data_IF_018456972537
#
_entry.id   IF_018456972537
#
_cell.length_a   1.000
_cell.length_b   1.000
_cell.length_c   1.000
_cell.angle_alpha   90.00
_cell.angle_beta   90.00
_cell.angle_gamma   90.00
#
_symmetry.space_group_name_H-M   'P 1'
#
loop_
_entity.id
_entity.type
_entity.pdbx_description
1 polymer ?
#
# COMPACT_ATOMS: atom_id res chain seq x y z
N UNK A 1 -29.83 17.63 -14.77
CA UNK A 1 -28.58 18.10 -14.96
C UNK A 1 -27.21 16.84 -14.59
N UNK A 2 -26.30 17.08 -15.89
CA UNK A 2 -25.13 16.40 -15.71
C UNK A 2 -24.39 16.12 -14.53
N UNK A 3 -24.82 17.83 -13.63
CA UNK A 3 -24.20 17.57 -12.71
C UNK A 3 -24.28 16.70 -11.41
N UNK A 4 -25.83 16.59 -11.01
CA UNK A 4 -26.42 16.08 -10.30
C UNK A 4 -26.40 14.64 -10.79
N UNK A 5 -25.50 14.11 -11.61
CA UNK A 5 -25.57 12.84 -12.02
C UNK A 5 -24.04 12.02 -12.53
N UNK A 6 -23.19 13.02 -12.03
CA UNK A 6 -21.71 12.56 -12.34
C UNK A 6 -21.25 11.93 -11.19
N UNK A 7 -22.19 11.62 -9.85
CA UNK A 7 -21.49 10.54 -8.99
C UNK A 7 -22.54 9.02 -8.69
N UNK A 8 -23.29 9.27 -9.85
CA UNK A 8 -24.30 8.15 -10.18
C UNK A 8 -23.51 6.66 -10.85
N UNK A 9 -23.39 5.75 -10.14
CA UNK A 9 -22.69 4.45 -10.51
C UNK A 9 -22.87 4.12 -11.75
N UNK A 10 -21.89 4.14 -12.86
CA UNK A 10 -22.03 3.58 -14.57
C UNK A 10 -22.31 4.77 -15.25
N UNK A 11 -22.48 6.16 -14.68
CA UNK A 11 -22.71 7.20 -15.45
C UNK A 11 -21.68 7.95 -16.00
N UNK A 12 -21.77 7.82 -17.54
CA UNK A 12 -20.38 8.25 -18.34
C UNK A 12 -21.19 8.81 -19.82
N UNK A 13 -20.72 10.05 -19.74
CA UNK A 13 -21.06 10.88 -21.35
C UNK A 13 -19.70 10.45 -22.61
N UNK A 14 -18.98 9.55 -22.06
CA UNK A 14 -18.14 9.08 -23.20
C UNK A 14 -18.80 7.69 -23.87
N UNK A 15 -18.59 7.75 -25.27
CA UNK A 15 -18.50 6.44 -26.09
C UNK A 15 -18.17 5.37 -25.54
N UNK A 16 -18.90 4.16 -25.28
CA UNK A 16 -18.42 2.73 -24.79
C UNK A 16 -17.10 2.33 -24.85
N UNK A 17 -16.88 1.79 -23.78
CA UNK A 17 -15.12 1.84 -24.02
C UNK A 17 -14.35 2.79 -23.37
N UNK A 18 -14.54 4.29 -23.23
CA UNK A 18 -13.75 5.20 -23.09
C UNK A 18 -13.48 5.66 -21.53
N UNK A 19 -14.46 4.70 -20.62
CA UNK A 19 -14.86 5.20 -19.50
C UNK A 19 -15.91 4.25 -18.85
N UNK A 20 -15.62 3.66 -17.34
CA UNK A 20 -17.01 2.99 -17.17
C UNK A 20 -18.33 3.87 -16.13
N UNK A 21 -17.26 5.12 -15.90
CA UNK A 21 -18.10 5.47 -15.43
C UNK A 21 -18.67 5.32 -13.72
N UNK A 22 -17.17 4.67 -13.00
CA UNK A 22 -16.93 4.09 -11.82
C UNK A 22 -16.06 4.90 -11.01
N UNK A 23 -15.78 5.95 -11.79
CA UNK A 23 -14.59 6.99 -11.03
C UNK A 23 -15.02 7.82 -9.98
N UNK A 24 -16.33 8.73 -10.22
CA UNK A 24 -16.70 9.78 -9.52
C UNK A 24 -17.25 8.95 -8.52
N UNK A 25 -18.20 8.05 -8.76
CA UNK A 25 -18.81 7.61 -7.92
C UNK A 25 -18.36 6.71 -6.48
N UNK A 26 -16.81 6.15 -7.24
CA UNK A 26 -16.29 5.58 -6.39
C UNK A 26 -15.56 6.62 -5.07
N UNK A 27 -15.37 7.64 -5.41
CA UNK A 27 -14.85 8.82 -5.11
C UNK A 27 -15.37 9.31 -4.14
N UNK A 28 -17.10 9.32 -4.47
CA UNK A 28 -17.72 10.11 -3.94
C UNK A 28 -18.11 9.32 -2.69
N UNK A 29 -18.49 7.72 -2.46
CA UNK A 29 -18.73 6.40 -1.63
C UNK A 29 -17.42 6.65 -0.81
N UNK A 30 -16.46 7.01 -0.84
CA UNK A 30 -15.17 6.74 0.10
C UNK A 30 -15.00 8.21 0.95
N UNK A 31 -15.45 9.07 0.49
CA UNK A 31 -15.41 10.58 0.69
C UNK A 31 -16.71 10.48 1.66
N UNK A 32 -18.37 9.60 1.54
CA UNK A 32 -19.07 9.68 2.63
C UNK A 32 -19.26 8.76 3.40
N UNK A 33 -18.20 7.94 3.25
CA UNK A 33 -18.04 6.99 4.37
C UNK A 33 -16.88 7.34 5.44
N UNK A 34 -16.18 8.21 4.89
CA UNK A 34 -15.28 8.33 5.68
C UNK A 34 -15.78 10.22 6.44
N UNK A 35 -17.07 10.44 6.28
CA UNK A 35 -17.83 11.27 6.66
C UNK A 35 -17.34 12.71 6.44
N UNK A 36 -17.13 12.60 5.19
CA UNK A 36 -16.88 13.73 4.61
C UNK A 36 -17.98 14.27 3.52
N UNK A 37 -17.60 15.54 2.88
CA UNK A 37 -18.49 15.76 1.79
C UNK A 37 -17.90 16.08 0.28
N UNK A 38 -18.33 16.43 -0.64
CA UNK A 38 -17.91 16.63 -2.26
C UNK A 38 -18.72 17.60 -2.82
N UNK A 39 -18.11 18.54 -2.96
CA UNK A 39 -18.82 19.30 -3.80
C UNK A 39 -18.19 19.52 -5.59
N UNK A 40 -19.17 19.95 -6.36
CA UNK A 40 -18.66 20.14 -7.67
C UNK A 40 -19.34 20.94 -8.29
N UNK A 41 -18.06 21.98 -9.01
CA UNK A 41 -18.62 23.36 -9.58
C UNK A 41 -18.03 23.54 -11.05
N UNK A 42 -19.21 22.76 -12.34
CA UNK A 42 -18.50 22.75 -13.28
C UNK A 42 -19.37 24.02 -14.25
N UNK A 43 -18.63 24.95 -15.00
CA UNK A 43 -18.92 25.44 -16.34
C UNK A 43 -18.61 25.26 -17.54
N UNK A 44 -19.33 24.74 -18.53
CA UNK A 44 -18.92 24.64 -19.80
C UNK A 44 -17.93 25.55 -20.29
N UNK A 45 -16.55 25.33 -20.82
CA UNK A 45 -15.59 26.17 -21.16
C UNK A 45 -14.64 26.55 -20.41
N UNK A 46 -15.06 26.90 -18.92
CA UNK A 46 -14.38 26.86 -18.00
C UNK A 46 -13.80 26.04 -16.97
N UNK A 47 -14.18 24.35 -17.39
CA UNK A 47 -13.65 23.12 -16.06
C UNK A 47 -14.63 23.18 -15.44
N UNK A 48 -13.99 22.23 -14.64
CA UNK A 48 -14.29 21.32 -13.51
C UNK A 48 -13.28 22.01 -12.29
N UNK A 49 -14.06 22.40 -10.94
CA UNK A 49 -13.49 21.92 -9.64
C UNK A 49 -14.37 21.42 -9.09
N UNK A 50 -13.50 20.02 -8.38
CA UNK A 50 -14.10 19.21 -7.43
C UNK A 50 -13.51 19.32 -6.20
N UNK A 51 -14.22 19.78 -4.97
CA UNK A 51 -13.99 19.82 -3.61
C UNK A 51 -14.47 18.92 -3.05
N UNK A 52 -12.91 18.45 -2.37
CA UNK A 52 -13.21 17.21 -0.71
C UNK A 52 -13.23 17.46 0.19
N UNK A 53 -13.92 17.76 1.16
CA UNK A 53 -14.16 17.54 2.65
C UNK A 53 -13.83 16.86 3.23
N UNK A 54 -12.96 16.53 4.64
CA UNK A 54 -12.52 15.06 5.07
C UNK A 54 -13.02 15.76 6.51
N UNK A 55 -14.10 15.12 7.12
CA UNK A 55 -13.59 15.42 8.79
C UNK A 55 -11.95 15.56 9.44
N UNK A 56 -11.52 16.72 10.12
CA UNK A 56 -10.44 16.52 10.65
C UNK A 56 -10.57 15.86 11.77
N UNK A 57 -10.06 14.72 11.86
CA UNK A 57 -9.93 13.79 12.99
C UNK A 57 -9.20 14.91 14.33
N UNK A 58 -10.20 15.06 15.24
CA UNK A 58 -9.44 15.42 16.38
C UNK A 58 -8.03 15.15 16.61
N UNK A 59 -6.72 15.63 16.18
CA UNK A 59 -5.54 15.57 17.12
C UNK A 59 -5.94 15.10 18.60
N UNK A 60 -6.04 13.71 18.87
CA UNK A 60 -6.18 13.71 20.00
C UNK A 60 -4.60 14.25 20.83
N UNK A 61 -5.15 15.38 21.43
CA UNK A 61 -3.72 15.98 21.17
C UNK A 61 -2.85 15.07 21.73
N UNK A 62 -1.45 14.73 20.99
CA UNK A 62 -0.53 13.94 21.44
C UNK A 62 0.18 14.58 22.75
N UNK A 63 -1.00 14.65 23.64
CA UNK A 63 -0.55 14.84 25.44
C UNK A 63 0.22 13.31 25.42
N UNK A 64 1.50 13.99 25.81
CA UNK A 64 2.32 13.50 26.40
C UNK A 64 2.46 11.83 26.74
N UNK A 65 2.34 11.01 26.10
CA UNK A 65 2.10 9.43 26.24
C UNK A 65 3.56 8.94 25.55
N UNK A 66 4.37 9.85 26.18
CA UNK A 66 5.74 9.54 25.78
C UNK A 66 5.71 8.85 27.45
N UNK A 67 5.44 7.61 27.57
CA UNK A 67 6.03 6.54 28.33
C UNK A 67 5.61 5.22 28.57
N UNK A 68 4.70 4.85 27.72
CA UNK A 68 4.52 3.77 26.82
C UNK A 68 4.35 3.78 25.58
N UNK A 69 5.30 4.31 24.44
CA UNK A 69 5.45 3.59 23.27
C UNK A 69 5.80 2.29 23.39
N UNK A 70 5.18 1.52 23.42
CA UNK A 70 5.99 0.37 22.64
C UNK A 70 7.21 0.34 22.00
N UNK A 71 8.07 0.47 22.22
CA UNK A 71 9.53 0.37 21.98
C UNK A 71 9.61 -0.03 20.37
N UNK A 72 9.10 0.50 19.18
CA UNK A 72 9.00 0.48 18.52
C UNK A 72 10.80 -0.23 17.67
N UNK A 73 11.30 -1.51 18.20
CA UNK A 73 12.44 -2.01 18.09
C UNK A 73 13.09 -1.55 16.89
N UNK A 74 14.16 -0.65 16.96
CA UNK A 74 14.78 -0.11 15.59
C UNK A 74 15.41 -1.49 15.40
N UNK A 75 15.95 -1.74 13.89
CA UNK A 75 15.82 -2.41 12.94
C UNK A 75 17.81 -2.61 13.90
N UNK A 76 17.95 -3.54 13.81
CA UNK A 76 19.91 -4.04 13.93
C UNK A 76 20.28 -3.83 13.00
N UNK A 77 20.44 -3.56 11.52
CA UNK A 77 21.03 -3.58 10.09
C UNK A 77 19.98 -4.71 9.61
N UNK A 78 19.06 -5.62 9.82
CA UNK A 78 18.64 -6.30 9.22
C UNK A 78 18.33 -5.62 7.66
N UNK A 79 18.27 -6.87 6.71
CA UNK A 79 18.02 -6.49 5.23
C UNK A 79 16.55 -6.62 4.88
N UNK A 80 16.40 -5.29 4.10
CA UNK A 80 14.65 -5.97 3.69
C UNK A 80 15.11 -5.71 2.19
N UNK A 81 14.49 -6.72 1.39
CA UNK A 81 14.23 -6.02 0.26
C UNK A 81 12.49 -6.08 -0.23
N UNK A 82 12.43 -4.37 -0.65
CA UNK A 82 11.09 -3.66 -1.14
C UNK A 82 11.14 -3.69 -2.47
N UNK A 83 9.36 -4.36 -2.54
CA UNK A 83 9.65 -4.78 -4.13
C UNK A 83 8.19 -3.42 -4.41
N UNK A 84 7.32 -3.00 -4.83
CA UNK A 84 6.68 -2.26 -5.04
C UNK A 84 6.72 -1.39 -6.45
N UNK A 85 6.01 -1.40 -7.70
CA UNK A 85 5.64 -1.18 -9.06
C UNK A 85 5.66 0.59 -8.70
N UNK A 86 4.94 0.67 -7.92
CA UNK A 86 4.70 2.07 -7.40
C UNK A 86 5.62 2.81 -6.84
N UNK A 87 6.73 4.06 -7.74
CA UNK A 87 7.64 4.49 -7.32
C UNK A 87 7.58 5.73 -6.07
N UNK A 88 6.29 5.91 -5.87
CA UNK A 88 5.70 7.07 -4.58
C UNK A 88 5.69 6.15 -3.47
N UNK A 89 5.21 5.17 -3.48
CA UNK A 89 5.12 4.10 -2.37
C UNK A 89 6.37 3.87 -2.18
N UNK A 90 7.10 3.23 -2.82
CA UNK A 90 8.35 2.19 -2.87
C UNK A 90 9.29 3.55 -2.02
N UNK A 91 9.61 4.68 -2.30
CA UNK A 91 10.28 5.66 -1.63
C UNK A 91 9.84 5.86 -0.24
N UNK A 92 8.41 6.22 -0.18
CA UNK A 92 8.14 6.89 1.03
C UNK A 92 8.48 4.91 2.45
N UNK A 93 8.41 4.13 1.78
CA UNK A 93 8.18 2.74 2.71
C UNK A 93 9.51 2.89 2.70
N UNK A 94 10.71 2.68 1.84
CA UNK A 94 12.11 2.70 2.11
C UNK A 94 12.81 3.53 2.79
N UNK A 95 12.26 4.79 2.71
CA UNK A 95 12.67 5.60 3.94
C UNK A 95 12.80 5.72 5.28
N UNK A 96 10.83 5.13 5.41
CA UNK A 96 10.44 4.78 6.82
C UNK A 96 11.55 3.60 7.77
N UNK A 97 11.84 3.10 6.44
CA UNK A 97 12.25 1.66 7.07
C UNK A 97 13.69 1.65 7.25
N UNK A 98 14.56 3.00 6.39
CA UNK A 98 16.16 3.06 6.34
C UNK A 98 16.26 3.81 7.87
N UNK A 99 15.16 5.35 8.08
CA UNK A 99 14.74 5.71 9.44
C UNK A 99 14.91 5.07 10.50
N UNK A 100 14.56 3.43 10.76
CA UNK A 100 14.09 3.03 11.66
C UNK A 100 15.45 1.88 11.63
N UNK A 101 16.49 2.10 10.94
CA UNK A 101 17.78 1.30 11.04
C UNK A 101 17.92 0.09 10.13
N UNK A 102 17.10 0.04 9.11
CA UNK A 102 17.01 -1.31 8.60
C UNK A 102 18.01 -0.97 7.04
N UNK A 103 18.66 -1.91 6.58
CA UNK A 103 19.25 -2.04 5.44
C UNK A 103 17.82 -2.65 4.55
N UNK A 104 17.35 -1.14 3.18
CA UNK A 104 16.63 -1.28 2.05
C UNK A 104 17.39 -1.25 0.98
N UNK A 105 17.07 -2.71 -0.15
CA UNK A 105 17.07 -3.19 -1.11
C UNK A 105 15.76 -2.95 -1.46
N UNK A 106 15.93 -2.22 -2.98
CA UNK A 106 14.48 -1.56 -3.71
C UNK A 106 14.64 -2.20 -4.77
N UNK A 107 13.16 -2.22 -5.13
CA UNK A 107 12.85 -3.63 -6.55
C UNK A 107 11.62 -2.99 -6.89
N UNK A 108 11.63 -2.56 -8.58
CA UNK A 108 10.16 -1.90 -8.71
C UNK A 108 9.72 -3.13 -9.82
N UNK A 109 9.96 -4.31 -9.57
CA UNK A 109 9.28 -5.58 -10.21
C UNK A 109 9.63 -6.76 -9.64
N UNK A 110 9.08 -7.50 -10.08
CA UNK A 110 9.93 -9.55 -9.86
C UNK A 110 11.02 -9.48 -10.02
N UNK A 111 11.25 -9.61 -11.94
CA UNK A 111 12.56 -9.22 -12.16
C UNK A 111 13.91 -8.64 -12.10
N UNK A 112 13.41 -7.70 -11.61
CA UNK A 112 14.66 -6.42 -10.71
C UNK A 112 14.72 -7.75 -9.36
N UNK A 113 14.16 -7.54 -8.36
CA UNK A 113 13.75 -8.31 -7.32
C UNK A 113 14.59 -9.60 -7.33
N UNK A 114 14.60 -10.66 -8.22
CA UNK A 114 15.34 -11.62 -8.24
C UNK A 114 16.81 -11.00 -8.52
N UNK A 115 17.16 -10.46 -9.85
CA UNK A 115 18.69 -10.10 -10.08
C UNK A 115 19.33 -9.35 -8.83
N UNK A 116 18.22 -8.20 -8.10
CA UNK A 116 19.21 -7.59 -7.14
C UNK A 116 19.82 -8.58 -5.27
N UNK A 117 18.56 -9.94 -5.68
CA UNK A 117 18.68 -10.76 -4.76
C UNK A 117 19.86 -11.66 -5.16
N UNK A 118 20.16 -11.89 -5.88
CA UNK A 118 21.15 -12.70 -6.62
C UNK A 118 22.49 -12.11 -6.94
N UNK A 119 22.48 -10.93 -6.87
CA UNK A 119 23.55 -10.28 -6.47
C UNK A 119 23.97 -9.62 -4.75
N UNK A 120 23.12 -9.93 -4.12
CA UNK A 120 23.56 -9.76 -2.89
C UNK A 120 24.17 -10.72 -2.15
N UNK A 121 25.14 -10.36 -1.42
CA UNK A 121 26.23 -11.49 -0.96
C UNK A 121 25.81 -11.86 0.32
N UNK A 122 24.97 -10.77 0.56
CA UNK A 122 24.41 -10.68 2.49
C UNK A 122 23.04 -11.85 2.85
N UNK A 123 23.03 -11.74 4.07
CA UNK A 123 21.29 -12.45 4.00
C UNK A 123 20.48 -11.06 3.98
N UNK A 124 19.67 -11.60 3.33
CA UNK A 124 17.77 -10.26 2.85
C UNK A 124 17.10 -11.45 4.37
N UNK A 125 17.14 -10.71 4.99
CA UNK A 125 16.12 -10.89 6.29
C UNK A 125 14.33 -10.95 5.98
N UNK A 126 13.89 -9.91 4.66
CA UNK A 126 12.60 -9.75 4.83
C UNK A 126 12.03 -9.67 3.11
N UNK A 127 11.42 -9.97 2.67
CA UNK A 127 11.20 -9.70 1.38
C UNK A 127 9.86 -8.93 1.95
N UNK A 128 9.53 -7.70 1.65
CA UNK A 128 8.32 -5.97 1.58
C UNK A 128 7.62 -6.16 -0.10
N UNK A 129 7.13 -6.75 -0.30
CA UNK A 129 6.70 -6.73 -1.48
C UNK A 129 4.88 -6.13 -1.38
N UNK A 130 4.26 -5.91 -2.87
CA UNK A 130 3.10 -5.72 -3.20
C UNK A 130 2.79 -6.94 -3.91
N UNK A 131 1.30 -7.34 -3.27
CA UNK A 131 0.88 -8.72 -3.87
C UNK A 131 0.60 -8.52 -5.39
N UNK A 132 0.16 -7.79 -6.44
CA UNK A 132 -0.18 -7.29 -7.28
C UNK A 132 0.68 -6.42 -7.99
N UNK A 133 1.16 -6.84 -9.29
CA UNK A 133 2.46 -6.08 -9.89
C UNK A 133 2.09 -6.72 -11.36
N UNK A 134 2.60 -5.65 -12.01
CA UNK A 134 2.19 -5.58 -13.71
C UNK A 134 3.31 -6.94 -14.28
N UNK A 135 2.46 -8.01 -14.60
CA UNK A 135 3.00 -8.84 -15.61
C UNK A 135 4.32 -10.11 -14.41
N UNK A 136 3.91 -9.67 -12.78
CA UNK A 136 3.81 -10.87 -12.11
C UNK A 136 3.36 -10.64 -10.81
N UNK A 137 3.14 -11.92 -9.36
CA UNK A 137 2.74 -11.79 -8.36
C UNK A 137 3.62 -11.66 -7.11
N UNK A 138 3.50 -10.79 -6.48
CA UNK A 138 4.68 -11.20 -5.53
C UNK A 138 4.62 -11.88 -4.31
N UNK A 139 3.10 -13.09 -4.45
CA UNK A 139 3.49 -14.17 -4.39
C UNK A 139 4.40 -15.11 -4.93
N UNK A 140 4.17 -15.48 -6.31
CA UNK A 140 4.97 -15.67 -6.87
C UNK A 140 7.01 -15.50 -6.54
N UNK A 141 7.23 -14.53 -6.63
CA UNK A 141 8.44 -14.15 -6.08
C UNK A 141 8.18 -14.27 -4.61
N UNK A 142 7.49 -14.33 -3.84
CA UNK A 142 8.01 -14.95 -2.52
C UNK A 142 8.36 -16.29 -2.14
N UNK A 143 7.64 -17.18 -3.29
CA UNK A 143 8.24 -18.60 -3.54
C UNK A 143 9.48 -19.19 -3.82
N UNK A 144 9.46 -17.85 -5.08
CA UNK A 144 10.90 -18.43 -6.00
C UNK A 144 11.97 -18.13 -4.54
N UNK A 145 12.03 -16.58 -3.87
CA UNK A 145 13.54 -16.13 -3.49
C UNK A 145 13.30 -17.50 -1.72
N UNK A 146 11.82 -18.04 -1.56
CA UNK A 146 11.94 -19.05 -0.06
C UNK A 146 12.97 -20.34 -0.81
N UNK A 147 12.86 -20.15 -2.27
CA UNK A 147 13.74 -21.47 -2.00
C UNK A 147 15.54 -21.72 -2.62
N UNK A 148 15.55 -20.39 -2.51
CA UNK A 148 17.20 -19.98 -2.54
C UNK A 148 17.60 -19.42 -1.20
N UNK A 149 16.60 -19.15 -0.21
CA UNK A 149 16.90 -18.08 1.00
C UNK A 149 16.24 -18.81 1.85
N UNK A 150 16.44 -19.62 2.79
CA UNK A 150 15.67 -20.43 3.96
C UNK A 150 15.76 -19.69 4.73
N UNK A 151 14.88 -19.26 5.42
CA UNK A 151 14.05 -18.36 6.59
C UNK A 151 13.66 -17.14 6.34
N UNK A 152 13.50 -16.76 4.94
CA UNK A 152 13.58 -15.71 4.53
C UNK A 152 11.67 -14.87 5.24
N UNK A 153 11.43 -14.42 6.12
CA UNK A 153 10.27 -13.38 6.14
C UNK A 153 9.68 -12.72 4.74
N UNK A 154 8.30 -12.91 4.96
CA UNK A 154 7.58 -12.19 3.92
C UNK A 154 6.40 -11.48 4.50
N UNK A 155 6.36 -10.28 4.00
CA UNK A 155 5.41 -9.30 4.58
C UNK A 155 4.78 -8.63 2.90
N UNK A 156 3.69 -9.01 2.45
CA UNK A 156 2.75 -8.84 1.71
C UNK A 156 2.36 -7.47 1.92
N UNK A 157 2.38 -6.37 0.72
CA UNK A 157 1.19 -5.45 0.83
C UNK A 157 0.32 -5.51 -0.45
N UNK A 158 -1.10 -4.74 0.55
CA UNK A 158 -2.41 -5.40 -0.30
C UNK A 158 -3.27 -4.44 -0.37
N UNK A 159 -3.77 -3.88 -1.26
CA UNK A 159 -4.86 -2.76 -1.21
C UNK A 159 -5.90 -4.04 -0.93
N UNK A 160 -6.30 -4.98 -0.88
CA UNK A 160 -7.46 -5.62 -0.55
C UNK A 160 -7.11 -6.04 0.88
N UNK A 161 -8.82 -6.49 1.63
CA UNK A 161 -8.12 -6.76 3.37
C UNK A 161 -7.69 -7.80 2.75
N UNK A 162 -7.01 -8.27 4.08
CA UNK A 162 -6.58 -9.64 3.89
C UNK A 162 -8.06 -11.07 4.59
N UNK A 163 -8.91 -10.48 4.14
CA UNK A 163 -9.83 -11.68 3.82
C UNK A 163 -9.98 -11.45 3.03
N UNK A 164 -10.35 -10.74 2.19
CA UNK A 164 -10.52 -10.80 0.67
C UNK A 164 -9.32 -11.50 -0.14
N UNK A 165 -8.12 -10.98 0.25
CA UNK A 165 -6.98 -11.96 -0.53
C UNK A 165 -7.11 -12.99 0.12
N UNK A 166 -6.87 -14.18 0.65
CA UNK A 166 -7.23 -15.20 0.94
C UNK A 166 -8.59 -16.01 0.51
N UNK A 167 -9.57 -15.19 0.41
CA UNK A 167 -10.76 -15.82 0.27
C UNK A 167 -11.07 -15.43 -1.51
N UNK A 168 -9.82 -14.76 -2.27
CA UNK A 168 -9.86 -15.31 -3.80
C UNK A 168 -8.64 -15.60 -3.94
N UNK A 169 -7.93 -16.75 -2.84
CA UNK A 169 -6.85 -17.53 -3.41
C UNK A 169 -5.78 -16.72 -3.62
N UNK A 170 -5.84 -15.41 -3.72
CA UNK A 170 -4.31 -14.97 -3.50
C UNK A 170 -3.62 -15.16 -2.53
N UNK A 171 -3.77 -15.12 -1.31
CA UNK A 171 -2.93 -14.85 -0.32
C UNK A 171 -3.01 -16.25 0.52
N UNK A 172 -2.03 -17.29 0.96
CA UNK A 172 -2.46 -18.59 1.23
C UNK A 172 -2.54 -17.69 3.38
N UNK A 173 -3.69 -18.90 3.54
CA UNK A 173 -3.87 -18.66 5.05
C UNK A 173 -2.88 -18.81 5.96
N UNK A 174 -2.46 -17.73 6.99
CA UNK A 174 -1.15 -17.31 7.82
C UNK A 174 0.11 -16.78 7.02
N UNK A 175 -0.36 -16.33 5.98
CA UNK A 175 0.63 -15.60 5.41
C UNK A 175 0.90 -13.78 6.10
N UNK A 176 1.57 -13.18 6.53
CA UNK A 176 1.73 -12.07 6.92
C UNK A 176 1.24 -10.68 5.79
N UNK A 177 0.31 -9.89 6.22
CA UNK A 177 0.31 -9.31 5.01
C UNK A 177 -0.14 -7.49 5.79
N UNK A 178 0.03 -6.09 5.08
CA UNK A 178 -0.43 -5.14 5.57
C UNK A 178 -1.24 -4.21 4.46
N UNK A 179 -2.31 -4.37 4.93
CA UNK A 179 -3.51 -3.39 4.05
C UNK A 179 -3.09 -2.03 3.49
N UNK A 180 -3.59 -1.53 2.32
CA UNK A 180 -2.53 -0.31 1.90
C UNK A 180 -4.08 0.27 2.15
N UNK A 181 -4.49 1.37 2.45
CA UNK A 181 -2.83 2.24 2.88
C UNK A 181 -3.01 2.32 4.35
N UNK A 182 -1.48 2.42 4.77
CA UNK A 182 -1.18 2.08 6.10
C UNK A 182 -0.60 3.03 6.78
N UNK A 183 -0.19 3.37 7.87
CA UNK A 183 0.75 4.46 8.46
C UNK A 183 1.91 3.70 8.72
N UNK A 184 2.94 4.60 8.58
CA UNK A 184 4.25 4.29 9.33
C UNK A 184 4.91 3.16 10.15
N UNK A 185 3.98 3.52 11.44
CA UNK A 185 3.82 2.73 12.45
C UNK A 185 3.21 1.81 12.74
N UNK A 186 2.12 1.49 11.89
CA UNK A 186 1.73 0.45 11.59
C UNK A 186 2.83 -0.71 10.97
N UNK A 187 3.26 -0.05 9.78
CA UNK A 187 4.19 -1.10 9.22
C UNK A 187 5.15 -1.65 9.62
N UNK A 188 6.19 -0.38 10.85
CA UNK A 188 7.17 -0.98 11.27
C UNK A 188 6.80 -1.96 12.66
N UNK A 189 5.64 -1.66 12.77
CA UNK A 189 5.30 -2.37 14.15
C UNK A 189 4.95 -3.89 13.37
N UNK A 190 4.60 -4.26 12.14
CA UNK A 190 4.70 -5.87 11.83
C UNK A 190 6.25 -5.91 11.19
N UNK A 191 6.92 -5.54 10.73
CA UNK A 191 7.90 -5.74 10.31
C UNK A 191 8.97 -5.96 11.22
N UNK A 192 9.15 -5.08 12.58
CA UNK A 192 9.62 -5.96 13.98
C UNK A 192 9.06 -6.96 14.34
N UNK A 193 7.87 -7.03 14.31
CA UNK A 193 7.30 -8.55 14.47
C UNK A 193 7.97 -9.96 14.21
N UNK A 194 7.95 -9.29 12.48
CA UNK A 194 8.10 -10.70 11.45
C UNK A 194 9.91 -10.96 11.91
N UNK A 195 10.90 -9.97 12.25
CA UNK A 195 12.31 -9.69 12.71
C UNK A 195 12.43 -9.83 13.57
N UNK A 196 11.72 -10.48 14.78
CA UNK A 196 11.84 -10.74 15.91
C UNK A 196 12.55 -12.38 15.83
#
# INVERSE_FOLDING_TARGET
DIQDRVFEPFFTTKTRGLGEGLGLSTVYGFIRQSGGHVLLQSEEGRGTTVQLYLPILPVATASAQSANDPVVRRGSGQTVLLVDDTDAIRRQVADSLRRSGYRVIVANSASEALYVAGCQRGPIHMLLTDVIMPGSSGVDLARELRTERRGLRVLYMSGFSGHEAVQQGVLAAGESFIEKPFSRDALLQKVAALLR
#
